data_IF_640935937227
#
_entry.id   IF_640935937227
#
_cell.length_a   1.000
_cell.length_b   1.000
_cell.length_c   1.000
_cell.angle_alpha   90.00
_cell.angle_beta   90.00
_cell.angle_gamma   90.00
#
_symmetry.space_group_name_H-M   'P 1'
#
loop_
_entity.id
_entity.type
_entity.pdbx_description
1 polymer ?
#
# COMPACT_ATOMS: atom_id res chain seq x y z
N UNK A 1 28.00 23.32 31.98
CA UNK A 1 28.10 22.58 31.81
C UNK A 1 26.77 22.18 30.71
N UNK A 2 27.66 21.52 29.54
CA UNK A 2 27.36 21.45 28.14
C UNK A 2 25.81 20.43 28.15
N UNK A 3 24.89 20.83 28.19
CA UNK A 3 23.51 19.99 28.08
C UNK A 3 23.61 19.67 26.63
N UNK A 4 24.41 19.35 25.75
CA UNK A 4 24.04 19.00 24.53
C UNK A 4 24.30 17.35 23.77
N UNK A 5 23.83 16.34 25.04
CA UNK A 5 23.81 15.03 24.61
C UNK A 5 22.62 14.26 25.11
N UNK A 6 21.56 15.00 25.93
CA UNK A 6 19.98 14.29 26.17
C UNK A 6 19.17 15.27 24.85
N UNK A 7 19.14 16.29 24.25
CA UNK A 7 18.28 16.71 23.61
C UNK A 7 18.39 16.64 22.10
N UNK A 8 19.40 15.54 21.58
CA UNK A 8 19.66 14.90 20.45
C UNK A 8 18.79 13.56 20.35
N UNK A 9 18.29 12.67 21.44
CA UNK A 9 18.28 11.63 21.04
C UNK A 9 16.07 11.50 21.08
N UNK A 10 15.58 12.77 21.34
CA UNK A 10 14.12 13.26 21.17
C UNK A 10 13.27 13.57 20.16
N UNK A 11 14.79 14.48 18.73
CA UNK A 11 14.50 14.74 17.55
C UNK A 11 14.23 13.89 16.82
N UNK A 12 13.58 12.61 16.95
CA UNK A 12 14.02 11.30 16.16
C UNK A 12 12.23 10.71 16.11
N UNK A 13 11.22 11.16 16.87
CA UNK A 13 10.06 10.60 17.09
C UNK A 13 9.01 11.47 17.41
N UNK A 14 8.62 11.85 16.29
CA UNK A 14 7.66 12.95 15.99
C UNK A 14 7.31 13.85 17.22
N UNK A 15 7.13 15.04 17.26
CA UNK A 15 6.25 15.99 17.85
C UNK A 15 6.83 17.42 16.77
N UNK A 16 6.19 17.77 15.71
CA UNK A 16 6.27 19.14 15.24
C UNK A 16 5.02 20.07 16.34
N UNK A 17 5.46 20.83 17.00
CA UNK A 17 5.52 21.79 18.03
C UNK A 17 4.30 21.81 18.92
N UNK A 18 4.24 22.84 19.74
CA UNK A 18 3.83 23.82 20.06
C UNK A 18 4.25 24.52 21.53
N UNK A 19 4.90 25.74 21.46
CA UNK A 19 4.74 26.21 22.81
C UNK A 19 3.22 26.86 23.01
N UNK A 20 2.71 26.85 24.24
CA UNK A 20 1.60 27.15 24.36
C UNK A 20 0.61 28.67 24.11
N UNK A 21 -0.21 28.28 23.29
CA UNK A 21 -1.13 30.02 23.56
C UNK A 21 -2.25 30.47 24.58
N UNK A 22 -2.07 31.28 25.59
CA UNK A 22 -2.81 31.40 26.36
C UNK A 22 -4.58 32.14 26.51
N UNK A 23 -4.84 32.57 25.26
CA UNK A 23 -6.16 33.39 24.85
C UNK A 23 -7.13 32.78 24.23
N UNK A 24 -7.10 31.54 24.12
CA UNK A 24 -8.54 31.12 23.08
C UNK A 24 -8.94 29.97 23.76
N UNK A 25 -10.29 29.64 23.89
CA UNK A 25 -11.40 28.98 24.84
C UNK A 25 -10.82 27.41 24.16
N UNK A 26 -10.50 27.09 23.29
CA UNK A 26 -10.21 25.90 22.35
C UNK A 26 -8.85 25.76 21.39
N UNK A 27 -7.98 24.94 21.97
CA UNK A 27 -7.31 24.73 21.18
C UNK A 27 -7.07 24.49 19.98
N UNK A 28 -6.68 24.83 19.26
CA UNK A 28 -6.12 24.73 17.62
C UNK A 28 -4.95 23.64 17.29
N UNK A 29 -4.63 22.99 16.96
CA UNK A 29 -3.17 21.89 16.46
C UNK A 29 -2.63 22.41 15.47
N UNK A 30 -3.38 23.12 14.80
CA UNK A 30 -3.22 23.81 13.23
C UNK A 30 -4.04 25.22 12.87
N UNK A 31 -3.08 26.06 12.31
CA UNK A 31 -3.79 27.13 11.63
C UNK A 31 -4.82 26.85 11.14
N UNK A 32 -5.70 27.26 10.99
CA UNK A 32 -7.19 27.07 10.10
C UNK A 32 -6.99 28.08 8.56
N UNK A 33 -5.81 27.88 7.92
CA UNK A 33 -5.95 28.61 6.78
C UNK A 33 -5.39 27.31 5.57
N UNK A 34 -6.63 27.59 4.51
CA UNK A 34 -6.31 26.45 3.73
C UNK A 34 -5.21 26.22 3.36
N UNK A 35 -4.50 24.99 2.80
CA UNK A 35 -3.13 24.42 2.27
C UNK A 35 -3.40 24.90 0.93
N UNK A 36 -2.41 25.20 -0.24
CA UNK A 36 -2.17 25.43 -1.80
C UNK A 36 -2.45 23.99 -2.19
N UNK A 37 -2.69 22.99 -1.33
CA UNK A 37 -2.54 20.98 -1.91
C UNK A 37 -3.23 20.46 -1.12
N UNK A 38 -3.83 19.37 -2.13
CA UNK A 38 -4.87 18.34 -1.77
C UNK A 38 -3.63 17.17 -1.17
N UNK A 39 -4.45 16.11 -0.85
CA UNK A 39 -3.67 14.89 -0.13
C UNK A 39 -3.82 14.29 -1.54
N UNK A 40 -2.81 14.10 -2.42
CA UNK A 40 -3.43 12.77 -3.76
C UNK A 40 -3.31 11.39 -3.35
N UNK A 41 -3.75 10.63 -4.02
CA UNK A 41 -4.30 9.64 -3.72
C UNK A 41 -3.11 8.33 -3.56
N UNK A 42 -3.27 7.44 -2.20
CA UNK A 42 -2.31 6.56 -1.82
C UNK A 42 -1.95 5.83 -3.21
N UNK A 43 -0.55 4.74 -2.64
CA UNK A 43 -0.54 3.90 -3.80
C UNK A 43 -1.66 2.80 -3.69
N UNK A 44 -1.59 2.53 -4.69
CA UNK A 44 -2.14 0.91 -4.89
C UNK A 44 -1.69 -0.13 -4.19
N UNK A 45 -2.31 -0.82 -3.18
CA UNK A 45 -2.37 -1.95 -2.83
C UNK A 45 -1.96 -2.88 -3.93
N UNK A 46 -0.71 -3.59 -3.89
CA UNK A 46 -0.36 -4.87 -4.76
C UNK A 46 -1.65 -5.65 -5.17
N UNK A 47 -2.16 -5.55 -6.35
CA UNK A 47 -3.18 -6.03 -6.35
C UNK A 47 -2.81 -7.48 -7.03
N UNK A 48 -3.46 -8.53 -6.80
CA UNK A 48 -3.11 -9.99 -7.46
C UNK A 48 -3.30 -9.76 -8.78
N UNK A 49 -2.30 -10.04 -9.34
CA UNK A 49 -1.73 -10.39 -10.76
C UNK A 49 -2.34 -12.02 -11.19
N UNK A 50 -2.74 -11.59 -12.90
CA UNK A 50 -3.36 -12.76 -13.35
C UNK A 50 -4.50 -13.37 -13.00
N UNK A 51 -5.58 -12.73 -12.51
CA UNK A 51 -6.85 -13.05 -11.86
C UNK A 51 -7.44 -13.72 -12.90
N UNK A 52 -7.39 -12.68 -14.04
CA UNK A 52 -8.47 -13.39 -14.85
C UNK A 52 -7.71 -14.66 -15.75
N UNK A 53 -6.85 -14.55 -15.84
CA UNK A 53 -6.51 -16.38 -16.37
C UNK A 53 -6.75 -17.72 -15.22
N UNK A 54 -6.44 -17.12 -13.84
CA UNK A 54 -6.43 -17.93 -13.02
C UNK A 54 -8.35 -18.45 -13.04
N UNK A 55 -9.33 -17.69 -12.93
CA UNK A 55 -10.74 -17.88 -13.24
C UNK A 55 -10.86 -18.57 -14.93
N UNK A 56 -9.96 -18.62 -15.91
CA UNK A 56 -10.52 -19.33 -16.36
C UNK A 56 -9.64 -20.71 -16.50
N UNK A 57 -8.75 -20.93 -16.45
CA UNK A 57 -8.09 -22.08 -15.66
C UNK A 57 -9.55 -22.90 -14.58
N UNK A 58 -9.39 -22.37 -13.50
CA UNK A 58 -10.58 -22.81 -12.57
C UNK A 58 -11.44 -23.15 -13.31
N UNK A 59 -12.60 -22.52 -13.96
CA UNK A 59 -13.49 -22.61 -14.77
C UNK A 59 -13.19 -24.20 -15.36
N UNK A 60 -12.16 -24.29 -16.43
CA UNK A 60 -12.09 -25.26 -17.88
C UNK A 60 -11.90 -26.97 -16.36
N UNK A 61 -11.52 -26.76 -15.17
CA UNK A 61 -10.72 -27.44 -14.35
C UNK A 61 -12.06 -27.96 -13.54
N UNK A 62 -13.10 -27.26 -13.04
CA UNK A 62 -14.82 -27.42 -12.89
C UNK A 62 -14.96 -28.49 -13.78
N UNK A 63 -15.49 -27.83 -14.82
CA UNK A 63 -15.99 -28.27 -15.64
C UNK A 63 -15.12 -29.97 -15.91
N UNK A 64 -14.40 -30.32 -16.18
CA UNK A 64 -13.26 -31.15 -16.32
C UNK A 64 -13.13 -32.65 -15.00
N UNK A 65 -13.65 -32.11 -14.18
CA UNK A 65 -13.61 -32.83 -12.69
C UNK A 65 -12.35 -32.83 -12.49
N UNK A 66 -11.94 -31.26 -12.29
CA UNK A 66 -10.30 -31.20 -12.26
C UNK A 66 -9.50 -31.71 -13.14
N UNK A 67 -9.64 -32.29 -14.06
CA UNK A 67 -8.89 -33.48 -14.93
C UNK A 67 -7.76 -32.05 -15.84
N UNK A 68 -6.78 -31.78 -15.97
CA UNK A 68 -5.43 -30.78 -15.96
C UNK A 68 -5.14 -31.52 -17.66
N UNK A 69 -5.71 -32.53 -17.73
CA UNK A 69 -5.34 -32.73 -19.36
C UNK A 69 -6.25 -31.85 -20.49
N UNK A 70 -7.57 -31.95 -20.24
CA UNK A 70 -8.11 -31.28 -21.53
C UNK A 70 -8.26 -29.38 -21.02
N UNK A 71 -6.97 -29.03 -19.84
CA UNK A 71 -7.33 -27.71 -19.82
C UNK A 71 -5.86 -27.26 -19.31
N UNK A 72 -5.07 -27.89 -20.35
CA UNK A 72 -3.48 -27.38 -20.63
C UNK A 72 -3.40 -26.09 -21.58
N UNK A 73 -4.38 -25.38 -22.15
CA UNK A 73 -4.06 -24.48 -22.76
C UNK A 73 -4.10 -23.19 -21.67
N UNK A 74 -5.35 -23.31 -20.52
CA UNK A 74 -5.26 -22.52 -19.67
C UNK A 74 -4.41 -22.54 -18.76
N UNK A 75 -3.86 -23.93 -18.60
CA UNK A 75 -2.62 -23.73 -17.48
C UNK A 75 -1.55 -23.26 -18.04
N UNK A 76 -1.28 -23.59 -19.17
CA UNK A 76 0.29 -22.79 -20.04
C UNK A 76 -0.41 -21.22 -19.89
N UNK A 77 -1.60 -20.26 -20.32
CA UNK A 77 -1.36 -18.89 -19.98
C UNK A 77 -1.37 -18.47 -18.73
N UNK A 78 -1.81 -19.23 -17.62
CA UNK A 78 -1.85 -18.83 -16.61
C UNK A 78 -0.24 -18.60 -15.75
N UNK A 79 0.29 -20.07 -16.42
CA UNK A 79 1.83 -20.02 -16.10
C UNK A 79 2.61 -18.90 -16.42
N UNK A 80 2.16 -18.52 -17.74
CA UNK A 80 2.89 -17.75 -19.28
C UNK A 80 2.83 -15.97 -17.78
N UNK A 81 1.17 -15.89 -17.61
CA UNK A 81 1.16 -14.68 -16.81
C UNK A 81 2.22 -14.58 -16.06
N UNK A 82 1.77 -15.43 -14.73
CA UNK A 82 2.56 -15.69 -13.59
C UNK A 82 4.16 -15.43 -13.66
N UNK A 83 4.92 -16.13 -14.50
CA UNK A 83 6.28 -16.25 -15.05
C UNK A 83 6.76 -14.55 -15.49
N UNK A 84 5.68 -13.89 -16.56
CA UNK A 84 5.85 -12.87 -16.73
C UNK A 84 5.89 -11.56 -15.14
N UNK A 85 4.96 -11.73 -14.45
CA UNK A 85 4.68 -11.21 -13.34
C UNK A 85 6.08 -11.21 -11.87
N UNK A 86 6.09 -12.24 -11.85
CA UNK A 86 7.62 -12.93 -10.72
C UNK A 86 8.84 -12.20 -11.18
N UNK A 87 9.36 -12.04 -12.43
CA UNK A 87 10.38 -11.30 -13.11
C UNK A 87 10.38 -9.83 -13.01
N UNK A 88 8.86 -9.50 -13.02
CA UNK A 88 8.61 -7.54 -12.25
C UNK A 88 9.56 -7.35 -10.84
N UNK A 89 9.71 -8.01 -10.44
CA UNK A 89 10.24 -7.82 -8.75
C UNK A 89 11.84 -7.78 -8.90
#
# INVERSE_FOLDING_TARGET
MKLTTSCGRLYKRGTRNFPYMEHYKYDYPREPILKDKVSGKGEKEPRAVCVEEMSLMLNCLKANDFDEKPCTQFVETFKKCVQVSEVKF
#
